data_IF_497127295784
#
_entry.id   IF_497127295784
#
_cell.length_a   1.000
_cell.length_b   1.000
_cell.length_c   1.000
_cell.angle_alpha   90.00
_cell.angle_beta   90.00
_cell.angle_gamma   90.00
#
_symmetry.space_group_name_H-M   'P 1'
#
loop_
_entity.id
_entity.type
_entity.pdbx_description
1 polymer ?
#
# COMPACT_ATOMS: atom_id res chain seq x y z
N UNK A 1 1.11 -16.57 -16.18
CA UNK A 1 -0.07 -15.59 -15.20
C UNK A 1 0.32 -15.83 -14.02
N UNK A 2 0.69 -17.33 -13.66
CA UNK A 2 0.41 -17.56 -11.77
C UNK A 2 1.57 -16.88 -11.16
N UNK A 3 2.48 -16.92 -11.87
CA UNK A 3 3.89 -15.82 -10.87
C UNK A 3 3.28 -14.16 -10.35
N UNK A 4 2.81 -13.62 -11.46
CA UNK A 4 2.22 -12.22 -11.54
C UNK A 4 1.02 -12.01 -10.50
N UNK A 5 0.36 -13.09 -10.48
CA UNK A 5 -0.84 -13.09 -9.55
C UNK A 5 -0.22 -13.43 -8.45
N UNK A 6 0.74 -14.12 -7.84
CA UNK A 6 1.44 -14.20 -6.18
C UNK A 6 2.35 -13.33 -6.44
N UNK A 7 2.65 -12.63 -6.73
CA UNK A 7 3.47 -11.39 -6.69
C UNK A 7 2.55 -10.45 -6.45
N UNK A 8 1.33 -9.86 -7.14
CA UNK A 8 0.41 -9.01 -6.67
C UNK A 8 -0.39 -9.02 -5.45
N UNK A 9 -0.42 -10.36 -5.55
CA UNK A 9 -1.64 -11.06 -3.63
C UNK A 9 -0.24 -10.78 -3.08
N UNK A 10 1.33 -10.84 -2.95
CA UNK A 10 1.74 -10.41 -1.90
C UNK A 10 2.28 -9.31 -1.74
N UNK A 11 2.07 -8.33 -2.57
CA UNK A 11 2.48 -6.75 -3.00
C UNK A 11 1.28 -6.15 -2.09
N UNK A 12 -0.10 -6.42 -2.22
CA UNK A 12 -1.52 -6.16 -1.66
C UNK A 12 -1.17 -6.47 -0.04
N UNK A 13 -0.85 -7.70 0.26
CA UNK A 13 -0.70 -8.20 1.24
C UNK A 13 -0.04 -7.19 2.40
N UNK A 14 1.26 -7.10 1.74
CA UNK A 14 2.51 -6.21 2.48
C UNK A 14 2.07 -5.13 2.29
N UNK A 15 1.51 -4.50 1.39
CA UNK A 15 1.08 -2.80 1.65
C UNK A 15 -0.14 -2.93 2.63
N UNK A 16 -1.18 -3.79 2.86
CA UNK A 16 -1.40 -3.72 3.79
C UNK A 16 -1.73 -4.17 5.44
N UNK A 17 -0.64 -5.02 5.28
CA UNK A 17 0.06 -4.96 6.81
C UNK A 17 1.22 -3.92 7.03
N UNK A 18 1.56 -2.89 6.21
CA UNK A 18 2.59 -1.80 6.37
C UNK A 18 1.86 -1.22 7.69
N UNK A 19 1.07 -0.60 7.51
CA UNK A 19 0.50 0.45 8.58
C UNK A 19 0.56 0.01 9.85
N UNK A 20 -0.60 -1.06 10.25
CA UNK A 20 -0.09 -1.80 11.25
C UNK A 20 0.26 -2.36 12.19
N UNK A 21 2.05 -2.93 11.41
CA UNK A 21 3.27 -3.03 11.36
C UNK A 21 3.94 -1.74 11.97
N UNK A 22 3.74 -0.67 11.31
CA UNK A 22 3.99 0.87 11.35
C UNK A 22 3.91 1.29 12.77
N UNK A 23 2.45 1.00 13.07
CA UNK A 23 2.28 1.26 14.67
C UNK A 23 3.20 0.38 15.82
N UNK A 24 2.86 -0.99 15.38
CA UNK A 24 3.30 -1.89 16.13
C UNK A 24 4.66 -1.58 16.78
N UNK A 25 5.25 -0.64 15.92
CA UNK A 25 7.22 -0.71 16.06
C UNK A 25 7.10 0.45 16.77
N UNK A 26 6.22 1.54 17.29
CA UNK A 26 6.28 2.97 18.06
C UNK A 26 6.55 2.45 19.21
N UNK A 27 6.18 1.89 20.00
CA UNK A 27 6.53 1.19 21.30
C UNK A 27 7.92 1.18 21.37
N UNK A 28 8.16 -0.04 21.09
CA UNK A 28 9.44 -0.41 20.66
C UNK A 28 10.99 0.52 20.53
N UNK A 29 10.33 1.23 19.64
CA UNK A 29 10.99 2.48 19.06
C UNK A 29 11.04 3.24 20.12
N UNK A 30 10.33 3.66 21.21
CA UNK A 30 10.09 4.84 22.13
C UNK A 30 11.35 3.98 23.41
N UNK A 31 11.30 3.05 23.67
CA UNK A 31 11.72 2.23 24.93
C UNK A 31 13.51 1.81 23.86
N UNK A 32 13.74 2.47 23.07
CA UNK A 32 14.98 2.16 22.64
C UNK A 32 15.19 0.75 21.98
N UNK A 33 14.39 -0.63 21.84
CA UNK A 33 14.06 -1.62 21.35
C UNK A 33 14.53 -1.39 19.73
N UNK A 34 15.54 -0.75 19.53
CA UNK A 34 15.58 -1.20 17.48
C UNK A 34 15.74 -1.75 17.26
N UNK A 35 16.40 -3.03 17.78
CA UNK A 35 16.73 -4.82 17.25
C UNK A 35 15.54 -4.95 17.03
N UNK A 36 14.07 -5.03 18.17
CA UNK A 36 13.19 -5.72 18.10
C UNK A 36 12.70 -5.15 16.57
N UNK A 37 12.35 -3.72 16.70
CA UNK A 37 11.45 -2.64 15.14
C UNK A 37 12.39 -3.43 13.85
N UNK A 38 13.68 -3.43 13.96
CA UNK A 38 14.33 -4.27 12.70
C UNK A 38 13.97 -5.32 12.02
N UNK A 39 13.68 -6.61 13.79
CA UNK A 39 13.34 -7.43 13.69
C UNK A 39 12.19 -8.07 13.11
N UNK A 40 11.01 -7.05 13.51
CA UNK A 40 9.71 -7.03 12.80
C UNK A 40 9.27 -7.00 11.12
N UNK A 41 10.15 -5.54 11.40
CA UNK A 41 10.63 -5.52 9.25
C UNK A 41 11.34 -6.51 8.78
N UNK A 42 12.57 -7.06 9.11
CA UNK A 42 12.79 -7.75 8.21
C UNK A 42 12.13 -9.78 8.06
N UNK A 43 11.31 -9.39 9.38
CA UNK A 43 10.42 -10.63 9.52
C UNK A 43 9.25 -10.38 8.74
N UNK A 44 8.23 -9.25 8.76
CA UNK A 44 7.21 -8.67 7.26
C UNK A 44 7.93 -9.38 5.62
N UNK A 45 8.77 -8.64 5.48
CA UNK A 45 9.71 -8.57 4.43
C UNK A 45 9.98 -10.20 4.08
N UNK A 46 10.47 -11.11 4.99
CA UNK A 46 10.86 -12.06 5.00
C UNK A 46 9.51 -13.29 4.28
N UNK A 47 8.28 -13.02 5.23
CA UNK A 47 7.42 -13.45 5.32
C UNK A 47 6.19 -13.39 4.44
N UNK A 48 6.14 -12.41 3.80
CA UNK A 48 5.38 -12.19 2.82
C UNK A 48 5.63 -11.47 1.77
N UNK A 49 6.79 -11.06 1.32
CA UNK A 49 7.51 -10.90 0.42
C UNK A 49 8.71 -12.11 -0.37
N UNK A 50 9.02 -12.75 0.88
CA UNK A 50 9.92 -14.84 0.62
C UNK A 50 11.22 -13.61 0.53
N UNK A 51 11.87 -12.50 0.71
CA UNK A 51 12.81 -12.08 0.61
C UNK A 51 13.65 -12.45 1.69
N UNK A 52 14.85 -13.33 1.41
CA UNK A 52 15.35 -13.60 3.08
C UNK A 52 16.24 -12.80 3.87
N UNK A 53 16.39 -13.04 4.62
CA UNK A 53 17.28 -11.74 5.71
C UNK A 53 19.09 -12.03 4.99
N UNK A 54 19.76 -11.02 5.18
CA UNK A 54 21.34 -10.84 4.80
C UNK A 54 22.00 -11.55 6.53
N UNK A 55 22.81 -12.69 6.27
CA UNK A 55 23.29 -13.63 7.09
C UNK A 55 23.93 -12.91 8.04
N UNK A 56 25.12 -11.71 7.79
CA UNK A 56 25.34 -11.09 8.75
C UNK A 56 25.22 -9.33 8.59
N UNK A 57 23.81 -8.97 8.97
CA UNK A 57 23.17 -7.72 9.17
C UNK A 57 24.31 -6.96 9.91
N UNK A 58 24.69 -5.88 9.03
CA UNK A 58 24.88 -4.23 10.51
C UNK A 58 23.66 -3.82 11.05
N UNK A 59 24.40 -3.46 12.61
CA UNK A 59 23.74 -2.88 13.23
C UNK A 59 23.23 -1.59 12.95
N UNK A 60 21.83 -0.83 12.23
CA UNK A 60 21.77 0.20 12.17
C UNK A 60 21.81 0.98 13.46
N UNK A 61 22.38 2.34 13.35
CA UNK A 61 21.76 3.14 14.23
C UNK A 61 20.20 3.83 14.73
N UNK A 62 19.81 4.14 15.83
CA UNK A 62 18.87 4.80 15.98
C UNK A 62 18.20 5.83 15.44
N UNK A 63 18.83 6.65 14.59
CA UNK A 63 18.57 7.65 13.63
C UNK A 63 17.60 6.97 12.63
N UNK A 64 18.38 6.11 12.13
CA UNK A 64 17.93 5.24 10.57
C UNK A 64 16.91 4.33 11.12
N UNK A 65 16.79 3.93 11.92
CA UNK A 65 15.64 2.65 12.49
C UNK A 65 14.33 4.14 12.60
N UNK A 66 14.48 5.17 13.19
CA UNK A 66 13.46 6.08 13.63
C UNK A 66 13.08 6.70 11.97
N UNK A 67 14.17 6.97 11.25
CA UNK A 67 13.58 7.76 10.08
C UNK A 67 12.74 6.29 8.67
N UNK A 68 13.43 4.94 9.21
CA UNK A 68 12.53 4.09 8.18
C UNK A 68 11.09 3.84 9.40
N UNK A 69 10.85 3.86 10.40
CA UNK A 69 9.37 3.75 10.83
C UNK A 69 8.44 4.82 10.50
N UNK A 70 9.10 5.96 10.33
CA UNK A 70 8.51 7.26 9.89
C UNK A 70 8.11 7.25 8.38
N UNK A 71 9.07 6.77 7.47
CA UNK A 71 8.83 6.03 6.42
C UNK A 71 8.15 5.40 6.09
N UNK A 72 7.42 4.31 7.44
CA UNK A 72 6.92 2.86 6.86
C UNK A 72 5.64 3.51 7.40
N UNK A 73 5.52 4.29 8.11
CA UNK A 73 3.67 5.22 8.68
C UNK A 73 4.05 5.66 7.36
N UNK A 74 4.43 6.95 6.85
CA UNK A 74 3.94 7.64 5.12
C UNK A 74 3.44 6.61 4.60
N UNK A 75 4.19 5.67 3.99
CA UNK A 75 4.10 4.31 3.32
C UNK A 75 2.64 3.58 3.37
N UNK A 76 2.35 3.38 4.71
CA UNK A 76 1.42 2.75 5.19
C UNK A 76 0.30 3.70 5.04
N UNK A 77 -0.03 4.56 5.84
CA UNK A 77 -0.72 5.61 5.16
C UNK A 77 -1.29 5.95 4.21
N UNK A 78 -0.12 6.10 3.14
CA UNK A 78 -0.67 6.91 1.32
C UNK A 78 -1.15 4.74 1.06
N UNK A 79 -1.00 3.62 1.61
CA UNK A 79 -1.35 2.77 0.65
C UNK A 79 -2.66 2.46 1.04
N UNK A 80 -3.50 3.50 1.74
CA UNK A 80 -4.98 3.25 2.06
C UNK A 80 -5.85 3.74 0.97
N UNK A 81 -5.42 4.22 0.15
CA UNK A 81 -6.79 4.94 -0.98
C UNK A 81 -6.01 3.67 -1.71
N UNK A 82 -5.29 3.29 -2.52
CA UNK A 82 -5.54 2.02 -3.66
C UNK A 82 -5.99 0.76 -3.21
N UNK A 83 -6.00 0.58 -1.70
CA UNK A 83 -6.41 -0.70 -0.55
C UNK A 83 -7.89 -0.07 -1.01
N UNK A 84 -8.36 0.57 -0.55
CA UNK A 84 -9.45 1.22 -0.87
C UNK A 84 -9.97 1.04 -2.45
N UNK A 85 -9.54 1.68 -3.13
CA UNK A 85 -9.76 1.46 -4.67
C UNK A 85 -10.18 -0.12 -4.77
N UNK A 86 -9.06 -0.86 -4.32
CA UNK A 86 -9.10 -2.29 -4.59
C UNK A 86 -10.74 -2.81 -4.13
N UNK A 87 -11.21 -2.14 -2.67
CA UNK A 87 -12.35 -2.42 -1.99
C UNK A 87 -13.50 -2.23 -2.75
N UNK A 88 -13.01 -0.97 -3.21
CA UNK A 88 -14.49 -0.51 -4.59
C UNK A 88 -14.79 -1.04 -5.69
N UNK A 89 -13.70 -1.91 -6.34
CA UNK A 89 -13.85 -2.65 -7.45
C UNK A 89 -14.39 -3.63 -7.26
N UNK A 90 -14.35 -4.47 -5.67
CA UNK A 90 -15.23 -5.70 -5.58
C UNK A 90 -16.54 -5.29 -5.15
N UNK A 91 -16.66 -4.31 -4.33
CA UNK A 91 -18.08 -3.72 -4.04
C UNK A 91 -19.12 -3.10 -5.33
N UNK A 92 -18.55 -2.08 -5.93
CA UNK A 92 -19.09 -1.23 -6.94
C UNK A 92 -18.65 -1.54 -8.17
N UNK A 93 -17.67 -2.54 -8.46
CA UNK A 93 -17.39 -3.02 -9.48
C UNK A 93 -17.97 -4.32 -10.21
N UNK A 94 -17.75 -5.21 -9.62
CA UNK A 94 -18.07 -6.41 -9.69
C UNK A 94 -18.98 -6.42 -9.30
N UNK A 95 -19.48 -6.57 -7.86
CA UNK A 95 -20.80 -6.70 -7.09
C UNK A 95 -22.10 -5.46 -7.00
N UNK A 96 -21.38 -4.76 -7.66
CA UNK A 96 -22.50 -3.29 -8.18
C UNK A 96 -23.75 -3.52 -7.81
N UNK A 97 -24.62 -4.70 -8.03
CA UNK A 97 -26.13 -5.44 -8.11
C UNK A 97 -26.55 -5.35 -6.73
N UNK A 98 -25.41 -5.96 -5.66
CA UNK A 98 -25.55 -6.38 -4.40
C UNK A 98 -25.56 -5.14 -4.21
N UNK A 99 -24.91 -3.95 -4.10
CA UNK A 99 -24.07 -3.40 -2.95
C UNK A 99 -25.48 -2.31 -3.35
N UNK A 100 -25.47 -1.69 -4.54
CA UNK A 100 -26.84 -0.86 -5.04
C UNK A 100 -27.96 -1.61 -5.77
N UNK A 101 -28.99 -1.71 -5.14
CA UNK A 101 -30.26 -2.28 -5.27
C UNK A 101 -31.21 -1.38 -6.40
N UNK A 102 -30.97 0.13 -6.57
CA UNK A 102 -31.83 0.92 -7.27
C UNK A 102 -32.29 1.56 -6.48
N UNK A 103 -33.05 3.04 -6.98
CA UNK A 103 -33.26 3.05 -8.33
C UNK A 103 -32.05 3.58 -9.04
N UNK A 104 -31.89 3.16 -10.43
CA UNK A 104 -31.11 3.61 -11.40
C UNK A 104 -31.05 4.62 -11.89
N UNK A 105 -32.27 5.39 -12.13
CA UNK A 105 -33.10 6.42 -13.01
C UNK A 105 -31.92 7.37 -12.83
N UNK A 106 -31.02 7.80 -12.50
CA UNK A 106 -30.13 8.73 -11.99
C UNK A 106 -28.36 8.26 -12.08
N UNK A 107 -27.93 6.66 -12.42
CA UNK A 107 -26.89 5.97 -11.90
C UNK A 107 -26.37 6.07 -13.53
N UNK A 108 -25.14 6.15 -13.27
CA UNK A 108 -24.40 6.38 -14.53
C UNK A 108 -24.33 5.15 -15.44
N UNK A 109 -24.78 4.86 -16.66
CA UNK A 109 -25.23 4.18 -17.82
C UNK A 109 -26.90 3.79 -17.84
N UNK A 110 -27.77 4.47 -16.70
CA UNK A 110 -29.38 4.51 -16.85
C UNK A 110 -29.89 3.45 -16.89
N UNK A 111 -30.89 3.77 -16.76
CA UNK A 111 -32.12 2.81 -15.53
C UNK A 111 -31.61 1.47 -15.88
N UNK A 112 -31.54 0.77 -16.42
CA UNK A 112 -30.83 -0.81 -16.00
C UNK A 112 -29.86 -0.68 -15.22
N UNK A 113 -30.19 -2.22 -13.92
CA UNK A 113 -28.89 -2.58 -13.39
C UNK A 113 -27.45 -2.82 -14.43
N UNK A 114 -28.07 -3.38 -15.84
CA UNK A 114 -26.65 -3.66 -16.08
C UNK A 114 -26.04 -2.53 -17.00
N UNK A 115 -27.05 -1.53 -17.56
CA UNK A 115 -26.41 -0.68 -18.40
C UNK A 115 -24.90 0.49 -16.62
N UNK A 116 -26.09 0.29 -15.43
CA UNK A 116 -25.31 1.13 -14.69
C UNK A 116 -24.17 0.19 -14.34
N UNK A 117 -24.27 -1.13 -13.56
CA UNK A 117 -22.99 -2.12 -13.71
C UNK A 117 -21.75 -2.37 -14.70
N UNK A 118 -22.43 -2.02 -15.81
CA UNK A 118 -21.21 -1.92 -17.21
C UNK A 118 -20.14 -0.90 -17.06
N UNK A 119 -20.98 0.78 -16.53
CA UNK A 119 -20.04 1.64 -16.17
C UNK A 119 -19.35 1.42 -15.41
N UNK A 120 -19.73 1.35 -14.00
CA UNK A 120 -19.09 1.40 -12.85
C UNK A 120 -17.61 -0.12 -12.78
N UNK A 121 -18.04 -1.20 -13.73
CA UNK A 121 -17.19 -2.16 -14.08
C UNK A 121 -16.18 -1.36 -15.04
N UNK A 122 -16.08 -0.85 -15.77
CA UNK A 122 -15.70 -0.39 -16.89
C UNK A 122 -14.41 0.72 -16.09
N UNK A 123 -15.20 1.71 -15.67
CA UNK A 123 -14.16 2.40 -14.71
C UNK A 123 -13.41 1.99 -13.25
N UNK A 124 -14.02 0.81 -12.66
CA UNK A 124 -13.35 0.14 -11.72
C UNK A 124 -12.41 -0.82 -12.20
N UNK A 125 -11.96 -1.06 -12.96
CA UNK A 125 -11.10 -2.08 -13.87
C UNK A 125 -9.90 -1.03 -14.06
N UNK A 126 -9.18 -0.09 -14.86
CA UNK A 126 -8.28 0.65 -14.79
C UNK A 126 -8.01 1.03 -14.11
N UNK A 127 -8.69 1.88 -13.08
CA UNK A 127 -8.25 2.49 -11.39
C UNK A 127 -8.13 1.30 -10.55
N UNK A 128 -8.45 0.27 -10.43
CA UNK A 128 -7.66 -1.13 -9.69
C UNK A 128 -6.78 -1.45 -10.36
N UNK A 129 -6.33 -1.12 -11.54
CA UNK A 129 -5.09 -2.03 -12.31
C UNK A 129 -3.95 -0.70 -12.08
N UNK A 130 -4.20 0.66 -11.68
CA UNK A 130 -3.34 1.51 -11.55
C UNK A 130 -3.60 1.52 -9.78
N UNK A 131 -4.27 1.18 -9.04
CA UNK A 131 -3.93 1.20 -7.86
C UNK A 131 -3.40 -0.38 -7.36
N UNK A 132 -2.70 -1.33 -7.89
CA UNK A 132 -2.80 -2.55 -7.76
C UNK A 132 -0.99 -2.04 -8.01
N UNK A 133 -0.92 -1.36 -8.93
CA UNK A 133 0.57 -0.70 -9.57
C UNK A 133 1.17 -0.18 -8.59
N UNK A 134 0.40 0.86 -7.91
CA UNK A 134 0.61 1.67 -6.64
C UNK A 134 1.35 1.40 -5.66
N UNK A 135 -0.03 -0.21 -5.00
CA UNK A 135 0.37 -1.13 -4.23
C UNK A 135 1.94 -1.86 -4.28
N UNK A 136 2.15 -2.47 -5.43
CA UNK A 136 3.32 -2.77 -6.12
C UNK A 136 4.73 -1.49 -6.19
N UNK A 137 3.80 -0.59 -6.45
CA UNK A 137 5.66 0.63 -5.95
C UNK A 137 5.81 -0.06 -4.51
N UNK A 138 4.75 0.87 -3.68
CA UNK A 138 4.62 1.03 -2.46
C UNK A 138 5.57 -0.15 -1.74
N UNK A 139 5.56 -1.36 -2.40
CA UNK A 139 5.97 -2.78 -1.17
C UNK A 139 7.74 -2.41 -2.05
N UNK A 140 7.61 -2.62 -3.19
CA UNK A 140 9.18 -2.16 -3.59
C UNK A 140 9.91 -1.08 -2.87
N UNK A 141 9.57 0.00 -3.10
CA UNK A 141 10.11 1.08 -1.96
C UNK A 141 10.11 0.67 -0.52
N UNK A 142 9.50 0.18 -0.01
CA UNK A 142 9.65 -0.32 1.27
C UNK A 142 11.09 -1.30 1.52
N UNK A 143 10.74 -2.48 1.03
CA UNK A 143 11.52 -3.32 0.53
C UNK A 143 12.89 -2.47 0.86
N UNK A 144 13.12 -1.58 -0.08
CA UNK A 144 14.75 -0.88 -0.74
C UNK A 144 14.73 0.06 0.83
N UNK A 145 14.03 0.36 1.52
CA UNK A 145 14.17 1.16 2.99
C UNK A 145 14.81 0.03 3.76
N UNK A 146 14.16 -1.08 3.69
CA UNK A 146 14.69 -2.08 4.41
C UNK A 146 15.81 -2.83 4.61
N UNK A 147 15.97 -2.47 3.31
CA UNK A 147 17.23 -3.23 2.72
C UNK A 147 18.76 -2.31 2.97
N UNK A 148 18.20 -1.06 2.78
CA UNK A 148 19.28 0.14 3.55
C UNK A 148 19.06 -0.09 5.21
N UNK A 149 18.24 -0.80 6.10
CA UNK A 149 18.91 -1.49 7.45
C UNK A 149 19.44 -2.73 7.32
N UNK A 150 19.89 -3.17 6.19
CA UNK A 150 21.10 -4.32 6.72
C UNK A 150 22.14 -3.47 5.48
N UNK A 151 22.07 -2.50 5.34
CA UNK A 151 23.61 -1.59 5.00
C UNK A 151 23.76 -1.26 3.16
N UNK A 152 22.48 -1.49 2.88
CA UNK A 152 22.87 -0.91 1.30
C UNK A 152 22.77 0.20 1.00
N UNK A 153 22.93 0.64 -0.22
CA UNK A 153 23.39 2.25 0.06
C UNK A 153 21.73 2.76 -0.04
N UNK A 154 21.34 3.40 0.60
CA UNK A 154 19.78 3.88 0.48
C UNK A 154 20.18 5.21 -0.76
N UNK A 155 19.39 4.72 -1.94
CA UNK A 155 19.19 5.81 -3.26
C UNK A 155 18.00 6.94 -2.71
N UNK A 156 18.98 8.48 -3.21
CA UNK A 156 17.89 9.58 -2.43
C UNK A 156 16.57 9.82 -3.49
N UNK A 157 16.80 9.34 -4.48
CA UNK A 157 15.09 8.90 -5.78
C UNK A 157 14.63 8.05 -4.87
N UNK A 158 14.73 7.15 -4.35
CA UNK A 158 13.67 6.38 -3.30
C UNK A 158 13.32 6.97 -2.21
N UNK A 159 13.44 8.03 -1.55
CA UNK A 159 13.11 9.04 -0.55
C UNK A 159 12.30 9.79 -1.16
N UNK A 160 12.77 10.64 -2.53
CA UNK A 160 11.80 11.48 -3.15
C UNK A 160 10.77 11.13 -3.74
N UNK A 161 10.63 9.56 -4.12
CA UNK A 161 9.84 8.81 -4.64
C UNK A 161 8.24 8.57 -3.76
N UNK A 162 9.07 8.09 -2.81
CA UNK A 162 7.93 8.07 -1.21
C UNK A 162 7.49 9.69 -0.77
N UNK A 163 8.18 9.94 -0.69
CA UNK A 163 7.54 11.97 -0.44
C UNK A 163 6.40 11.88 -1.45
N UNK A 164 6.79 12.13 -3.02
CA UNK A 164 6.10 12.21 -3.43
C UNK A 164 4.82 11.53 -4.21
N UNK A 165 4.51 10.09 -3.42
CA UNK A 165 3.74 9.24 -3.42
C UNK A 165 2.60 9.82 -1.95
N UNK A 166 3.14 9.71 -1.06
CA UNK A 166 2.63 10.67 0.41
C UNK A 166 1.86 11.76 0.05
N UNK A 167 2.59 12.75 -1.22
CA UNK A 167 2.39 13.85 -1.27
C UNK A 167 0.90 13.65 -2.07
N UNK A 168 1.07 12.47 -2.92
CA UNK A 168 -0.10 12.77 -4.11
C UNK A 168 -1.20 11.60 -3.52
N UNK A 169 -1.15 10.95 -2.41
CA UNK A 169 -2.31 10.49 -2.10
C UNK A 169 -2.57 10.94 -1.04
N UNK A 170 -1.87 12.24 -0.43
CA UNK A 170 -2.65 13.24 0.06
C UNK A 170 -3.55 14.12 -0.22
N UNK A 171 -3.18 14.50 -1.80
CA UNK A 171 -4.16 15.41 -2.42
C UNK A 171 -4.81 14.43 -3.10
N UNK A 172 -4.98 13.43 -3.46
CA UNK A 172 -6.07 12.67 -3.69
C UNK A 172 -7.04 12.47 -2.57
N UNK A 173 -6.87 12.22 -1.43
CA UNK A 173 -7.85 12.42 -0.53
C UNK A 173 -8.55 13.74 -0.23
N UNK A 174 -7.53 14.52 -0.10
CA UNK A 174 -8.50 16.32 0.04
C UNK A 174 -9.44 16.31 -1.47
N UNK A 175 -8.77 15.53 -2.33
CA UNK A 175 -9.42 15.91 -4.05
C UNK A 175 -10.83 14.93 -3.74
N UNK A 176 -10.50 14.32 -3.29
CA UNK A 176 -11.80 13.09 -3.28
C UNK A 176 -13.19 13.75 -2.31
N UNK A 177 -12.91 14.02 -1.18
CA UNK A 177 -12.96 14.72 0.01
C UNK A 177 -14.46 15.94 -0.40
N UNK A 178 -13.47 16.36 -0.73
CA UNK A 178 -13.50 18.04 -1.44
C UNK A 178 -14.69 17.46 -2.81
N UNK A 179 -15.01 16.26 -3.51
CA UNK A 179 -15.81 16.42 -4.70
C UNK A 179 -15.20 17.06 -6.21
N UNK A 180 -13.83 17.30 -6.09
CA UNK A 180 -13.20 18.36 -7.03
C UNK A 180 -12.48 17.30 -8.30
#
# INVERSE_FOLDING_TARGET
MRRLAALTGRSLAYAALLLPVALATLPPLLVGRTGTVVAMWRGLRARVLGVPSVAAPRRPGVLAVTGHTLLSLLLGVAALPPLGVQLLMVLRGALYGLVEPGPYDTAWGGPTLAGAWLVHFLVAVPTSVAGLALLIAIAALHRRFTAALDGERQRVWALAAALLIGAAMGLFVVAWLQQI
#
